data_IF_773771096840
#
_entry.id   IF_773771096840
#
_cell.length_a   1.000
_cell.length_b   1.000
_cell.length_c   1.000
_cell.angle_alpha   90.00
_cell.angle_beta   90.00
_cell.angle_gamma   90.00
#
_symmetry.space_group_name_H-M   'P 1'
#
loop_
_entity.id
_entity.type
_entity.pdbx_description
1 polymer ?
#
# COMPACT_ATOMS: atom_id res chain seq x y z
N UNK A 1 -27.33 -5.71 -1.87
CA UNK A 1 -26.90 -4.78 -3.05
C UNK A 1 -25.50 -5.35 -2.54
N UNK A 2 -25.05 -5.47 -4.15
CA UNK A 2 -23.44 -5.77 -3.73
C UNK A 2 -22.45 -4.73 -3.86
N UNK A 3 -21.67 -3.90 -2.94
CA UNK A 3 -20.87 -2.51 -3.49
C UNK A 3 -19.93 -2.77 -4.55
N UNK A 4 -19.48 -4.11 -5.43
CA UNK A 4 -19.10 -4.74 -6.74
C UNK A 4 -19.67 -3.90 -7.38
N UNK A 5 -21.25 -3.79 -7.29
CA UNK A 5 -21.75 -3.23 -8.42
C UNK A 5 -21.56 -1.99 -9.18
N UNK A 6 -21.07 -1.56 -8.07
CA UNK A 6 -20.75 -0.17 -8.59
C UNK A 6 -19.75 0.75 -8.55
N UNK A 7 -18.85 -0.17 -8.69
CA UNK A 7 -17.22 -0.09 -8.59
C UNK A 7 -17.13 1.20 -10.69
N UNK A 8 -17.82 0.24 -11.86
CA UNK A 8 -17.95 0.85 -12.75
C UNK A 8 -18.30 2.35 -13.21
N UNK A 9 -18.68 3.01 -11.91
CA UNK A 9 -19.19 4.04 -11.58
C UNK A 9 -19.03 4.90 -10.57
N UNK A 10 -17.38 4.42 -10.06
CA UNK A 10 -16.87 5.10 -8.75
C UNK A 10 -15.45 5.63 -9.46
N UNK A 11 -15.70 6.69 -9.93
CA UNK A 11 -14.59 7.86 -10.59
C UNK A 11 -14.06 8.62 -9.77
N UNK A 12 -14.46 9.06 -8.50
CA UNK A 12 -13.73 10.03 -7.16
C UNK A 12 -12.82 9.32 -6.98
N UNK A 13 -11.66 9.76 -6.65
CA UNK A 13 -10.63 9.44 -6.06
C UNK A 13 -10.51 9.00 -4.53
N UNK A 14 -10.14 7.93 -4.32
CA UNK A 14 -9.85 7.43 -3.42
C UNK A 14 -8.95 6.57 -2.54
N UNK A 15 -8.53 6.20 -1.25
CA UNK A 15 -7.70 5.60 -0.35
C UNK A 15 -8.03 4.80 0.35
N UNK A 16 -7.81 3.14 -0.01
CA UNK A 16 -8.62 2.10 0.86
C UNK A 16 -7.61 1.80 1.56
N UNK A 17 -7.92 1.71 2.68
CA UNK A 17 -7.29 1.91 4.15
C UNK A 17 -7.86 0.64 4.91
N UNK A 18 -6.66 0.22 4.99
CA UNK A 18 -6.57 -1.57 5.68
C UNK A 18 -5.61 -1.89 7.01
N UNK A 19 -6.03 -2.09 8.16
CA UNK A 19 -5.28 -2.65 9.08
C UNK A 19 -4.45 -4.01 8.70
N UNK A 20 -3.29 -3.92 9.01
CA UNK A 20 -2.65 -5.53 8.48
C UNK A 20 -2.78 -6.87 9.10
N UNK A 21 -3.75 -6.79 10.60
CA UNK A 21 -4.00 -7.66 11.54
C UNK A 21 -5.17 -7.76 11.42
N UNK A 22 -6.24 -7.09 10.42
CA UNK A 22 -7.73 -6.77 10.71
C UNK A 22 -8.25 -8.36 10.49
N UNK A 23 -9.11 -8.89 11.60
CA UNK A 23 -9.67 -9.70 11.57
C UNK A 23 -11.12 -10.38 10.62
N UNK A 24 -11.76 -9.05 10.51
CA UNK A 24 -12.68 -9.10 9.60
C UNK A 24 -12.53 -8.35 8.04
N UNK A 25 -11.13 -8.22 7.54
CA UNK A 25 -10.91 -7.52 6.06
C UNK A 25 -9.57 -8.65 5.59
N UNK A 26 -10.32 -9.70 4.97
CA UNK A 26 -8.84 -10.66 4.12
C UNK A 26 -7.57 -9.45 4.22
N UNK A 27 -6.67 -10.12 4.36
CA UNK A 27 -5.14 -9.23 4.02
C UNK A 27 -4.92 -9.01 2.58
N UNK A 28 -5.40 -10.28 1.71
CA UNK A 28 -5.03 -10.12 0.27
C UNK A 28 -6.34 -9.53 -0.56
N UNK A 29 -7.49 -9.34 0.48
CA UNK A 29 -9.00 -9.28 -0.46
C UNK A 29 -8.92 -8.09 -1.60
N UNK A 30 -7.60 -7.22 -1.55
CA UNK A 30 -7.50 -6.11 -2.33
C UNK A 30 -7.35 -7.04 -4.02
N UNK A 31 -6.94 -7.79 -4.38
CA UNK A 31 -7.10 -8.40 -5.66
C UNK A 31 -8.38 -8.37 -6.06
N UNK A 32 -9.43 -8.77 -5.33
CA UNK A 32 -10.62 -8.93 -5.69
C UNK A 32 -11.11 -7.66 -6.08
N UNK A 33 -10.88 -6.25 -6.04
CA UNK A 33 -11.70 -5.29 -6.34
C UNK A 33 -11.07 -4.33 -6.99
N UNK A 34 -9.29 -4.14 -6.28
CA UNK A 34 -8.29 -2.81 -6.19
C UNK A 34 -8.02 -2.77 -8.03
N UNK A 35 -7.80 -4.00 -8.75
CA UNK A 35 -7.49 -3.37 -10.10
C UNK A 35 -8.70 -2.80 -11.17
N UNK A 36 -9.96 -3.44 -10.71
CA UNK A 36 -11.27 -3.07 -11.26
C UNK A 36 -11.51 -1.76 -10.80
N UNK A 37 -11.29 -1.19 -9.71
CA UNK A 37 -11.65 0.37 -9.46
C UNK A 37 -10.81 1.25 -10.46
N UNK A 38 -12.16 2.19 -10.96
CA UNK A 38 -11.85 3.39 -11.50
C UNK A 38 -10.67 4.88 -11.01
N UNK A 39 -10.42 5.74 -11.82
CA UNK A 39 -10.22 6.82 -11.12
C UNK A 39 -8.63 6.46 -10.54
N UNK A 40 -8.27 7.58 -9.54
CA UNK A 40 -7.33 7.68 -8.77
C UNK A 40 -7.35 6.47 -7.72
N UNK A 41 -6.91 6.11 -6.85
CA UNK A 41 -6.74 4.74 -6.36
C UNK A 41 -5.04 4.16 -5.71
N UNK A 42 -5.85 4.37 -4.68
CA UNK A 42 -4.08 3.85 -3.57
C UNK A 42 -4.65 3.04 -2.23
N UNK A 43 -3.32 2.84 -1.86
CA UNK A 43 -4.05 1.58 -0.48
C UNK A 43 -3.03 2.43 0.35
N UNK A 44 -3.56 2.41 1.51
CA UNK A 44 -3.09 2.75 3.31
C UNK A 44 -3.13 1.12 4.00
N UNK A 45 -1.96 1.24 4.42
CA UNK A 45 -1.38 -0.39 5.07
C UNK A 45 -1.33 0.45 6.65
N UNK A 46 -2.29 -0.24 7.34
CA UNK A 46 -1.99 0.50 8.78
C UNK A 46 -1.39 -1.10 9.71
N UNK A 47 0.17 -1.10 9.79
CA UNK A 47 0.98 -2.00 10.48
C UNK A 47 0.49 -2.27 11.98
N UNK A 48 0.60 -3.54 12.07
CA UNK A 48 0.23 -4.45 13.23
C UNK A 48 -1.36 -3.52 13.72
N UNK A 49 -2.04 -3.47 13.10
CA UNK A 49 -3.09 -3.24 13.83
C UNK A 49 -4.67 -4.31 13.27
N UNK A 50 -5.45 -4.02 13.85
CA UNK A 50 -6.40 -4.81 13.49
C UNK A 50 -8.00 -4.33 12.95
N UNK A 51 -9.17 -4.42 13.69
CA UNK A 51 -10.64 -3.66 13.59
C UNK A 51 -10.12 -1.95 13.71
N UNK A 52 -9.15 -1.53 14.82
CA UNK A 52 -9.27 -0.67 15.88
C UNK A 52 -8.74 0.69 15.22
N UNK A 53 -8.71 2.01 16.09
CA UNK A 53 -8.40 2.83 15.55
C UNK A 53 -6.55 3.59 15.93
N UNK A 54 -5.62 3.18 14.57
CA UNK A 54 -4.98 4.41 14.72
C UNK A 54 -5.51 5.28 14.01
N UNK A 55 -5.05 6.97 14.19
CA UNK A 55 -6.32 7.79 13.33
C UNK A 55 -4.98 8.78 12.45
N UNK A 56 -3.68 8.89 13.03
CA UNK A 56 -2.79 9.61 12.06
C UNK A 56 -2.96 9.40 10.88
N UNK A 57 -2.51 8.77 10.28
CA UNK A 57 -2.47 8.23 8.79
C UNK A 57 -3.56 8.05 8.45
N UNK A 58 -4.76 7.84 8.18
CA UNK A 58 -6.18 7.90 7.95
C UNK A 58 -6.51 8.96 8.15
N UNK A 59 -6.71 9.71 8.76
CA UNK A 59 -6.59 11.61 8.95
C UNK A 59 -5.75 12.21 7.89
N UNK A 60 -4.80 12.17 7.86
CA UNK A 60 -3.48 12.44 6.76
C UNK A 60 -3.66 12.37 5.39
N UNK A 61 -4.88 11.06 4.91
CA UNK A 61 -5.40 10.39 4.07
C UNK A 61 -6.40 11.44 3.67
N UNK A 62 -7.30 11.61 4.36
CA UNK A 62 -8.72 12.48 4.49
C UNK A 62 -8.48 13.67 4.06
N UNK A 63 -7.48 14.52 4.58
CA UNK A 63 -6.61 15.69 4.73
C UNK A 63 -6.70 16.01 2.83
N UNK A 64 -5.67 15.17 2.87
CA UNK A 64 -5.04 14.71 1.11
C UNK A 64 -5.91 14.96 0.41
N UNK A 65 -7.37 13.60 0.59
CA UNK A 65 -8.32 14.03 -0.29
C UNK A 65 -9.17 15.57 -0.13
N UNK A 66 -9.10 15.82 0.81
CA UNK A 66 -10.04 16.93 0.93
C UNK A 66 -9.40 17.97 0.18
N UNK A 67 -8.11 18.45 0.47
CA UNK A 67 -7.13 18.97 -0.63
C UNK A 67 -7.35 18.93 -1.96
N UNK A 68 -7.36 18.06 -2.62
CA UNK A 68 -7.25 17.57 -4.01
C UNK A 68 -9.13 18.44 -4.30
N UNK A 69 -10.06 17.98 -3.68
CA UNK A 69 -11.88 17.95 -3.79
C UNK A 69 -11.41 19.77 -3.54
N UNK A 70 -10.89 20.36 -2.71
CA UNK A 70 -11.16 21.62 -2.56
C UNK A 70 -10.35 22.67 -2.83
N UNK A 71 -9.00 21.96 -3.37
CA UNK A 71 -7.91 23.08 -3.21
C UNK A 71 -7.47 22.67 -5.04
N UNK A 72 -7.64 21.78 -5.55
CA UNK A 72 -7.16 20.70 -7.22
C UNK A 72 -6.10 20.67 -6.64
N UNK A 73 -5.27 19.82 -5.31
CA UNK A 73 -3.71 19.44 -5.17
C UNK A 73 -3.89 18.46 -5.96
N UNK A 74 -3.06 18.23 -6.72
CA UNK A 74 -2.73 16.72 -7.21
C UNK A 74 -1.92 15.56 -6.10
N UNK A 75 -3.00 14.88 -6.03
CA UNK A 75 -2.53 13.64 -5.28
C UNK A 75 -1.08 12.76 -5.77
N UNK A 76 0.10 12.48 -4.88
CA UNK A 76 0.53 11.61 -5.32
C UNK A 76 0.30 10.06 -6.05
N UNK A 77 1.07 10.21 -7.21
CA UNK A 77 0.89 8.50 -7.99
C UNK A 77 2.47 8.16 -8.19
N UNK A 78 2.19 6.87 -7.98
CA UNK A 78 3.75 5.91 -8.53
C UNK A 78 3.19 4.42 -8.60
N UNK A 79 3.63 3.68 -9.80
CA UNK A 79 3.94 2.41 -10.28
C UNK A 79 4.21 1.27 -9.24
N UNK A 80 3.90 0.24 -8.90
CA UNK A 80 4.79 -0.70 -8.52
C UNK A 80 4.68 -1.45 -9.44
N UNK A 81 5.40 -3.23 -9.37
CA UNK A 81 5.91 -4.23 -10.30
C UNK A 81 6.57 -5.07 -8.87
N UNK A 82 5.55 -6.24 -8.84
CA UNK A 82 6.39 -7.25 -8.20
C UNK A 82 6.82 -8.72 -9.00
N UNK A 83 7.92 -9.03 -8.74
CA UNK A 83 8.32 -10.16 -9.85
C UNK A 83 9.23 -11.22 -8.28
N UNK A 84 9.03 -12.58 -8.65
CA UNK A 84 9.50 -13.39 -7.92
C UNK A 84 9.69 -12.96 -6.30
N UNK A 85 10.70 -12.39 -6.16
CA UNK A 85 10.75 -11.79 -4.88
C UNK A 85 11.49 -10.14 -4.34
N UNK A 86 11.11 -9.56 -5.18
CA UNK A 86 10.81 -7.95 -5.43
C UNK A 86 10.01 -7.35 -5.86
N UNK A 87 9.85 -6.37 -4.97
CA UNK A 87 8.83 -5.24 -5.16
C UNK A 87 9.56 -4.12 -5.49
N UNK A 88 9.54 -3.62 -6.68
CA UNK A 88 9.96 -2.15 -7.38
C UNK A 88 8.71 -0.94 -7.32
N UNK A 89 9.16 -0.25 -7.22
CA UNK A 89 8.14 0.99 -6.71
C UNK A 89 8.89 2.55 -7.60
N UNK A 90 8.12 2.43 -8.50
CA UNK A 90 8.29 4.14 -9.25
C UNK A 90 7.69 5.17 -9.61
N UNK A 91 8.25 6.42 -9.11
CA UNK A 91 7.46 7.53 -9.22
C UNK A 91 8.00 8.33 -9.99
N UNK A 92 7.01 9.56 -10.88
CA UNK A 92 7.65 10.39 -11.37
C UNK A 92 7.87 11.54 -10.98
N UNK A 93 8.50 12.82 -11.02
CA UNK A 93 8.14 14.01 -10.45
C UNK A 93 7.10 14.66 -10.48
N UNK A 94 6.24 14.80 -8.77
CA UNK A 94 4.88 15.13 -8.75
C UNK A 94 5.05 16.61 -8.47
N UNK A 95 3.60 17.49 -8.78
CA UNK A 95 3.64 18.37 -8.85
C UNK A 95 3.85 19.10 -7.43
N UNK A 96 2.79 18.72 -6.64
CA UNK A 96 2.78 19.08 -5.45
C UNK A 96 3.09 17.92 -4.18
N UNK A 97 4.12 16.97 -4.52
CA UNK A 97 4.51 16.17 -3.66
C UNK A 97 6.18 16.03 -3.41
N UNK A 98 6.87 15.83 -2.44
CA UNK A 98 8.16 15.12 -2.42
C UNK A 98 8.21 14.16 -2.19
N UNK A 99 8.40 13.13 -2.62
CA UNK A 99 8.59 11.91 -1.73
C UNK A 99 9.90 12.06 -0.58
N UNK A 100 9.60 11.36 0.66
CA UNK A 100 10.58 11.76 1.84
C UNK A 100 11.49 10.33 2.14
N UNK A 101 10.84 9.36 2.06
CA UNK A 101 11.31 7.92 2.13
C UNK A 101 10.57 6.94 1.90
N UNK A 102 11.09 5.93 1.74
CA UNK A 102 10.20 4.60 1.11
C UNK A 102 11.03 3.49 2.87
N UNK A 103 9.77 2.54 2.86
CA UNK A 103 9.43 1.82 3.97
C UNK A 103 9.44 0.00 3.01
N UNK A 104 10.20 -0.80 3.75
CA UNK A 104 9.90 -2.02 3.21
C UNK A 104 9.16 -2.57 4.68
N UNK A 105 7.59 -2.90 5.00
CA UNK A 105 6.82 -3.81 5.68
C UNK A 105 6.77 -5.26 5.19
N UNK A 106 7.44 -6.12 6.18
CA UNK A 106 7.45 -7.07 6.55
C UNK A 106 6.76 -8.24 7.61
N UNK A 107 6.00 -9.15 7.41
CA UNK A 107 5.43 -10.23 8.16
C UNK A 107 5.99 -11.35 8.04
N UNK A 108 6.48 -12.68 8.74
CA UNK A 108 6.05 -13.74 8.82
C UNK A 108 5.05 -14.95 9.15
N UNK A 109 4.78 -15.78 8.87
CA UNK A 109 3.75 -16.99 9.14
C UNK A 109 3.75 -18.36 8.53
N UNK A 110 4.02 -18.79 9.59
CA UNK A 110 3.77 -20.70 8.95
C UNK A 110 2.58 -20.89 8.37
N UNK A 111 1.78 -20.50 8.33
CA UNK A 111 0.47 -20.53 7.89
C UNK A 111 0.50 -19.23 6.77
N UNK A 112 -0.73 -19.47 5.71
CA UNK A 112 -1.63 -17.95 5.02
C UNK A 112 -2.37 -17.22 5.84
N UNK A 113 -1.92 -17.19 6.99
CA UNK A 113 -3.24 -16.00 7.74
C UNK A 113 -2.05 -15.39 8.61
N UNK A 114 -2.17 -14.35 8.14
CA UNK A 114 -1.22 -12.99 8.80
C UNK A 114 -1.78 -12.35 10.19
N UNK A 115 -3.24 -12.01 9.91
CA UNK A 115 -3.71 -11.86 11.16
C UNK A 115 -3.13 -11.77 12.97
N UNK A 116 -2.11 -12.69 13.04
CA UNK A 116 -1.66 -12.77 14.08
C UNK A 116 0.10 -12.51 14.09
N UNK A 117 0.41 -12.15 12.69
CA UNK A 117 1.53 -12.10 12.35
C UNK A 117 1.88 -10.94 12.82
N UNK A 118 3.09 -10.63 13.28
CA UNK A 118 4.11 -8.93 13.62
C UNK A 118 4.50 -9.02 12.18
N UNK A 119 4.70 -7.58 12.04
CA UNK A 119 4.73 -6.44 10.94
C UNK A 119 5.76 -5.40 11.40
N UNK A 120 6.93 -6.27 10.84
CA UNK A 120 8.86 -4.90 10.65
C UNK A 120 8.82 -4.43 9.72
N UNK A 121 9.49 -3.04 9.81
CA UNK A 121 9.80 -2.02 9.18
C UNK A 121 11.34 -2.40 8.99
N UNK A 122 11.75 -2.15 7.35
CA UNK A 122 13.12 -1.44 7.37
C UNK A 122 13.09 -0.56 6.20
N UNK A 123 14.15 0.43 6.78
CA UNK A 123 13.91 2.08 5.68
C UNK A 123 14.55 1.09 4.12
N UNK A 124 14.22 2.16 2.77
CA UNK A 124 14.50 1.22 1.38
C UNK A 124 15.39 2.58 1.29
N UNK A 125 16.54 2.57 0.55
CA UNK A 125 16.88 3.59 -0.57
C UNK A 125 15.98 4.06 -1.59
N UNK A 126 16.17 5.36 -1.68
CA UNK A 126 15.41 5.98 -2.85
C UNK A 126 15.80 6.38 -4.04
N UNK A 127 17.31 5.96 -4.93
CA UNK A 127 17.59 6.41 -5.89
C UNK A 127 16.66 6.77 -7.01
N UNK A 128 16.77 7.61 -7.77
CA UNK A 128 16.55 8.42 -9.04
C UNK A 128 14.72 7.88 -8.86
N UNK A 129 14.02 8.61 -8.09
CA UNK A 129 12.44 8.06 -7.64
C UNK A 129 12.22 6.45 -8.19
N UNK A 130 13.18 5.68 -7.13
CA UNK A 130 12.55 4.75 -7.32
C UNK A 130 12.83 4.03 -5.57
N UNK A 131 11.94 2.99 -5.59
CA UNK A 131 12.69 2.01 -4.11
C UNK A 131 12.36 0.54 -4.60
N UNK A 132 13.58 0.07 -4.26
CA UNK A 132 13.79 -1.21 -4.45
C UNK A 132 13.15 -2.24 -3.35
N UNK A 133 12.78 -3.25 -2.99
CA UNK A 133 12.71 -3.88 -1.95
C UNK A 133 13.05 -5.46 -2.28
N UNK A 134 13.65 -6.08 -1.43
CA UNK A 134 14.27 -7.59 -2.12
C UNK A 134 13.48 -8.16 -0.62
N UNK A 135 13.18 -9.19 -1.23
CA UNK A 135 12.20 -10.27 -0.34
C UNK A 135 13.13 -11.22 0.18
N UNK A 136 13.51 -11.38 1.44
CA UNK A 136 14.27 -12.36 2.40
C UNK A 136 13.18 -14.06 2.27
N UNK A 137 13.87 -14.62 1.80
CA UNK A 137 13.52 -16.35 1.73
C UNK A 137 13.48 -17.05 3.16
N UNK A 138 12.80 -17.76 3.26
CA UNK A 138 12.16 -18.32 4.49
C UNK A 138 12.00 -19.94 3.96
N UNK A 139 12.37 -20.72 4.32
CA UNK A 139 12.09 -22.53 4.16
C UNK A 139 11.05 -22.92 4.78
N UNK A 140 10.65 -22.49 5.77
CA UNK A 140 9.33 -23.13 6.93
C UNK A 140 8.21 -21.82 6.92
N UNK A 141 8.64 -20.19 6.28
CA UNK A 141 7.21 -19.50 6.82
C UNK A 141 6.75 -19.04 5.51
N UNK A 142 5.97 -18.58 4.91
CA UNK A 142 5.23 -17.75 4.52
C UNK A 142 5.50 -15.95 4.59
N UNK A 143 6.17 -15.58 3.57
CA UNK A 143 6.68 -13.75 3.48
C UNK A 143 5.59 -13.21 3.50
N UNK A 144 4.70 -12.45 3.95
CA UNK A 144 3.51 -11.18 3.34
C UNK A 144 4.52 -9.88 3.49
N UNK A 145 4.74 -9.01 2.46
CA UNK A 145 5.40 -7.86 2.46
C UNK A 145 4.56 -6.64 1.61
N UNK A 146 4.59 -5.14 1.93
CA UNK A 146 4.41 -3.98 1.22
C UNK A 146 5.15 -2.90 1.00
N UNK A 147 5.32 -2.09 0.43
CA UNK A 147 6.19 -1.23 0.32
C UNK A 147 5.32 0.06 0.81
N UNK A 148 5.64 0.82 1.39
CA UNK A 148 5.24 2.53 2.17
C UNK A 148 5.74 3.48 1.59
N UNK A 149 5.29 4.60 0.79
CA UNK A 149 5.64 5.59 1.16
C UNK A 149 5.22 6.56 2.15
N UNK A 150 6.25 7.52 2.19
CA UNK A 150 5.96 8.91 2.77
C UNK A 150 6.23 10.05 2.08
N UNK A 151 5.34 11.02 1.47
CA UNK A 151 4.87 12.05 1.07
C UNK A 151 5.50 13.07 1.97
N UNK A 152 5.46 14.45 1.43
CA UNK A 152 5.78 15.59 2.14
C UNK A 152 4.77 16.51 0.76
N UNK A 153 3.78 17.53 1.31
CA UNK A 153 3.56 18.95 0.18
C UNK A 153 4.48 19.25 0.23
N UNK A 154 4.35 19.87 -1.10
CA UNK A 154 5.47 21.63 -1.13
C UNK A 154 4.64 22.45 -0.46
N UNK A 155 5.59 23.48 -0.55
CA UNK A 155 4.70 25.03 0.62
C UNK A 155 4.10 25.79 -0.59
N UNK A 156 3.22 25.78 0.29
CA UNK A 156 2.72 26.24 -0.85
C UNK A 156 1.68 27.61 0.63
N UNK A 157 2.62 28.95 -0.05
CA UNK A 157 2.17 29.92 1.05
C UNK A 157 2.75 29.99 2.38
N UNK A 158 1.60 30.04 3.41
CA UNK A 158 1.63 29.90 4.95
C UNK A 158 1.43 28.62 5.11
N UNK A 159 0.58 27.94 4.64
CA UNK A 159 -0.14 26.51 4.95
C UNK A 159 1.53 25.96 5.53
N UNK A 160 1.60 24.96 6.98
CA UNK A 160 2.34 24.18 7.10
C UNK A 160 2.47 22.52 6.05
N UNK A 161 3.46 21.99 5.62
CA UNK A 161 3.69 21.09 5.09
C UNK A 161 2.48 20.54 5.87
N UNK A 162 2.52 19.27 5.11
CA UNK A 162 1.25 17.82 5.30
C UNK A 162 2.17 16.72 4.93
N UNK A 163 1.84 15.56 5.76
CA UNK A 163 2.74 14.25 5.40
C UNK A 163 1.54 13.44 4.84
N UNK A 164 1.53 12.61 3.88
CA UNK A 164 0.81 11.52 3.24
C UNK A 164 1.36 10.56 3.58
N UNK A 165 1.24 9.31 4.01
CA UNK A 165 1.54 8.09 4.10
C UNK A 165 0.42 7.12 2.76
N UNK A 166 1.08 6.13 1.45
CA UNK A 166 0.67 5.47 0.57
C UNK A 166 1.76 3.92 0.67
N UNK A 167 0.90 3.55 0.68
CA UNK A 167 1.21 1.93 0.49
C UNK A 167 1.08 1.14 -0.84
N UNK A 168 1.90 0.45 -1.62
CA UNK A 168 1.51 -0.78 -2.30
C UNK A 168 0.35 -1.33 -1.42
N UNK A 169 -0.42 -2.11 -2.57
CA UNK A 169 -0.61 -3.50 -2.30
C UNK A 169 0.01 -4.32 -1.18
N UNK A 170 -0.28 -5.48 -0.84
CA UNK A 170 0.40 -6.64 0.13
C UNK A 170 0.13 -7.93 -0.75
N UNK A 171 1.70 -8.73 -0.46
CA UNK A 171 1.83 -8.98 -1.58
C UNK A 171 2.14 -10.28 -0.70
N UNK A 172 2.13 -11.68 -1.31
CA UNK A 172 2.43 -12.93 -0.55
C UNK A 172 3.36 -13.70 -1.21
N UNK A 173 4.27 -13.97 -0.57
CA UNK A 173 5.87 -14.71 -1.09
C UNK A 173 5.38 -15.98 -0.02
N UNK A 174 5.36 -17.01 -0.85
CA UNK A 174 5.22 -18.32 -0.60
C UNK A 174 6.40 -19.19 0.11
N UNK A 175 6.24 -19.71 0.95
CA UNK A 175 7.79 -20.99 0.94
C UNK A 175 7.47 -22.00 0.20
N UNK A 176 8.76 -22.83 0.12
CA UNK A 176 8.82 -23.26 -0.75
C UNK A 176 8.09 -24.53 -1.49
N UNK A 177 7.47 -25.43 -0.33
CA UNK A 177 6.52 -26.33 -0.12
C UNK A 177 5.25 -25.73 -0.88
N UNK A 178 5.02 -24.45 -0.77
CA UNK A 178 3.97 -23.82 -1.13
C UNK A 178 4.03 -23.10 -2.97
N UNK A 179 4.81 -23.27 -3.62
CA UNK A 179 5.30 -22.94 -4.26
C UNK A 179 4.55 -23.22 -5.82
N UNK A 180 4.69 -24.67 -5.30
CA UNK A 180 3.54 -25.91 -6.54
C UNK A 180 2.42 -25.80 -6.56
N UNK A 181 1.53 -25.69 -5.85
CA UNK A 181 0.51 -25.39 -5.52
C UNK A 181 -0.34 -24.31 -6.56
N UNK A 182 -0.51 -23.67 -7.33
CA UNK A 182 -1.06 -22.35 -8.22
C UNK A 182 -1.93 -21.96 -7.37
N UNK A 183 -1.37 -20.58 -6.85
CA UNK A 183 -2.60 -19.64 -6.78
C UNK A 183 -1.70 -18.90 -8.38
N UNK A 184 -1.81 -18.83 -9.36
CA UNK A 184 -1.27 -17.34 -10.32
C UNK A 184 -2.02 -16.11 -9.68
N UNK A 185 -1.25 -15.33 -8.79
CA UNK A 185 -1.27 -13.92 -8.50
C UNK A 185 -1.56 -13.58 -10.41
N UNK A 186 -2.36 -12.82 -10.17
CA UNK A 186 -2.92 -11.91 -11.32
C UNK A 186 -1.50 -11.31 -11.72
N UNK A 187 -1.01 -11.33 -12.86
CA UNK A 187 -0.22 -9.96 -13.30
C UNK A 187 -0.69 -9.00 -14.22
N UNK A 188 -0.42 -7.74 -13.83
CA UNK A 188 -1.07 -6.70 -14.06
C UNK A 188 -1.30 -6.60 -15.77
#
# INVERSE_FOLDING_TARGET
MDPFQYIPTLTTPKICVVGTNDPYWHLFSWQHYFPELSGYKQMLYIPNKGHGVELLRPILAILALIDHVCCGTQLPEYQWKVDDRQIVVEWASQQDYTVLAAYLWTARSSTMDFRRAKWAISPLPIPENQALAQIAEFELENVSAFVELLFETHEAGKAAKRRLYLSTPVFLFPKDSERSGGIEIPRP
#
